data_IF_755017733687
#
_entry.id   IF_755017733687
#
_cell.length_a   1.000
_cell.length_b   1.000
_cell.length_c   1.000
_cell.angle_alpha   90.00
_cell.angle_beta   90.00
_cell.angle_gamma   90.00
#
_symmetry.space_group_name_H-M   'P 1'
#
loop_
_entity.id
_entity.type
_entity.pdbx_description
1 polymer ?
#
# COMPACT_ATOMS: atom_id res chain seq x y z
N UNK A 1 -0.61 12.99 -7.72
CA UNK A 1 -2.03 11.62 -7.15
C UNK A 1 -2.86 11.60 -8.18
N UNK A 2 -4.02 11.74 -8.53
CA UNK A 2 -5.08 11.38 -9.12
C UNK A 2 -5.08 10.55 -9.89
N UNK A 3 -5.09 9.97 -11.02
CA UNK A 3 -4.67 8.76 -11.50
C UNK A 3 -4.30 7.47 -10.95
N UNK A 4 -2.62 8.25 -10.83
CA UNK A 4 -1.83 7.11 -10.46
C UNK A 4 -2.09 6.24 -9.32
N UNK A 5 -2.81 7.13 -8.14
CA UNK A 5 -3.21 6.97 -6.84
C UNK A 5 -4.30 5.94 -7.32
N UNK A 6 -5.32 6.37 -8.05
CA UNK A 6 -6.70 5.17 -8.52
C UNK A 6 -6.07 3.99 -9.10
N UNK A 7 -4.94 3.95 -9.64
CA UNK A 7 -4.65 2.96 -10.41
C UNK A 7 -3.90 1.89 -9.26
N UNK A 8 -3.46 2.36 -8.00
CA UNK A 8 -2.63 1.59 -7.17
C UNK A 8 -3.54 1.20 -6.72
N UNK A 9 -4.99 1.91 -5.87
CA UNK A 9 -5.97 1.92 -5.30
C UNK A 9 -6.70 0.17 -5.87
N UNK A 10 -7.05 0.52 -7.37
CA UNK A 10 -7.39 -0.47 -8.16
C UNK A 10 -6.35 -2.17 -8.00
N UNK A 11 -5.13 -1.72 -8.32
CA UNK A 11 -4.07 -3.42 -8.24
C UNK A 11 -4.56 -3.78 -6.65
N UNK A 12 -4.63 -2.68 -5.80
CA UNK A 12 -4.65 -3.45 -4.47
C UNK A 12 -5.97 -3.91 -4.01
N UNK A 13 -6.84 -3.73 -4.62
CA UNK A 13 -8.18 -4.40 -4.46
C UNK A 13 -8.16 -5.43 -5.25
N UNK A 14 -7.64 -5.65 -6.56
CA UNK A 14 -7.55 -7.09 -6.96
C UNK A 14 -6.70 -7.97 -6.52
N UNK A 15 -5.44 -7.38 -5.71
CA UNK A 15 -4.91 -8.49 -5.00
C UNK A 15 -5.45 -9.15 -4.02
N UNK A 16 -6.49 -7.97 -3.04
CA UNK A 16 -6.99 -8.42 -1.77
C UNK A 16 -8.91 -9.13 -2.18
N UNK A 17 -8.58 -9.28 -3.71
CA UNK A 17 -9.91 -10.02 -3.84
C UNK A 17 -11.41 -8.99 -3.25
N UNK A 18 -10.87 -7.84 -3.31
CA UNK A 18 -12.30 -6.82 -3.02
C UNK A 18 -12.69 -6.24 -3.71
N UNK A 19 -14.12 -5.62 -3.48
CA UNK A 19 -14.49 -4.81 -4.76
C UNK A 19 -14.09 -3.21 -3.95
N UNK A 20 -14.52 -2.50 -5.24
CA UNK A 20 -14.92 -0.65 -4.45
C UNK A 20 -15.86 -1.24 -3.54
N UNK A 21 -17.12 -1.32 -3.57
CA UNK A 21 -17.87 -1.43 -2.71
C UNK A 21 -18.09 -1.81 -1.39
N UNK A 22 -16.76 -2.52 -1.16
CA UNK A 22 -16.44 -3.35 -0.01
C UNK A 22 -15.83 -2.27 0.54
N UNK A 23 -15.07 -1.78 -0.42
CA UNK A 23 -14.01 -1.07 -0.04
C UNK A 23 -14.08 0.51 0.44
N UNK A 24 -15.63 0.66 0.65
CA UNK A 24 -16.15 2.02 0.64
C UNK A 24 -16.92 2.05 1.86
N UNK A 25 -17.69 0.54 2.26
CA UNK A 25 -18.34 0.34 3.25
C UNK A 25 -17.62 0.14 4.20
N UNK A 26 -16.31 0.10 4.18
CA UNK A 26 -15.12 -0.39 4.81
C UNK A 26 -14.48 0.77 5.74
N UNK A 27 -14.67 1.63 4.97
CA UNK A 27 -14.05 2.94 5.12
C UNK A 27 -15.15 4.02 5.57
N UNK A 28 -16.27 3.51 5.02
CA UNK A 28 -17.21 4.73 5.86
C UNK A 28 -17.67 5.80 4.63
N UNK A 29 -17.30 5.44 2.85
CA UNK A 29 -17.81 6.31 2.14
C UNK A 29 -18.75 5.54 1.12
N UNK A 30 -19.51 6.60 0.20
CA UNK A 30 -20.43 5.80 -0.41
C UNK A 30 -19.52 5.21 -1.55
N UNK A 31 -20.09 4.23 -2.90
CA UNK A 31 -19.33 3.69 -3.73
C UNK A 31 -18.84 4.93 -4.97
N UNK A 32 -20.03 5.97 -5.04
CA UNK A 32 -20.05 6.68 -6.14
C UNK A 32 -18.51 7.18 -5.66
N UNK A 33 -18.51 7.74 -4.63
CA UNK A 33 -17.19 8.56 -3.79
C UNK A 33 -15.86 7.40 -4.08
N UNK A 34 -16.18 6.66 -3.77
CA UNK A 34 -14.71 5.56 -3.98
C UNK A 34 -14.71 5.52 -5.17
N UNK A 35 -15.54 5.15 -6.06
CA UNK A 35 -15.32 5.32 -7.82
C UNK A 35 -14.59 6.27 -8.51
N UNK A 36 -14.97 7.55 -7.75
CA UNK A 36 -14.04 8.87 -7.73
C UNK A 36 -12.70 8.75 -7.69
N UNK A 37 -12.49 8.15 -6.39
CA UNK A 37 -11.45 7.89 -5.83
C UNK A 37 -10.23 7.20 -6.96
N UNK A 38 -10.76 6.33 -7.44
CA UNK A 38 -10.28 5.00 -8.31
C UNK A 38 -10.36 5.31 -9.65
N UNK A 39 -11.09 6.25 -10.27
CA UNK A 39 -10.94 7.19 -11.69
C UNK A 39 -10.02 8.02 -11.51
N UNK A 40 -9.28 8.82 -10.16
CA UNK A 40 -8.65 10.15 -10.58
C UNK A 40 -9.48 11.73 -10.46
N UNK A 41 -10.82 11.20 -10.38
CA UNK A 41 -11.58 12.51 -10.49
C UNK A 41 -11.35 13.21 -9.14
N UNK A 42 -10.81 12.40 -8.16
CA UNK A 42 -11.15 12.78 -6.88
C UNK A 42 -9.95 12.50 -5.76
N UNK A 43 -9.32 13.70 -5.18
CA UNK A 43 -8.37 12.97 -4.57
C UNK A 43 -9.02 12.61 -3.07
N UNK A 44 -8.69 11.48 -2.11
CA UNK A 44 -8.69 11.32 -0.86
C UNK A 44 -8.38 12.35 0.30
N UNK A 45 -9.14 12.60 1.24
CA UNK A 45 -8.28 13.33 2.19
C UNK A 45 -7.24 12.55 2.84
N UNK A 46 -6.43 12.52 3.73
CA UNK A 46 -5.19 12.26 4.11
C UNK A 46 -5.81 11.22 5.05
N UNK A 47 -6.90 11.25 6.13
CA UNK A 47 -7.02 10.59 6.65
C UNK A 47 -8.31 9.49 5.74
N UNK A 48 -8.57 10.00 4.78
CA UNK A 48 -9.48 8.85 3.91
C UNK A 48 -8.27 7.26 3.60
N UNK A 49 -7.37 8.43 3.05
CA UNK A 49 -6.43 7.71 2.20
C UNK A 49 -5.36 7.08 3.47
N UNK A 50 -5.28 6.93 4.22
CA UNK A 50 -4.79 6.32 5.42
C UNK A 50 -5.94 5.29 5.71
N UNK A 51 -7.29 5.46 5.88
CA UNK A 51 -7.83 4.34 5.95
C UNK A 51 -8.37 3.49 5.12
N UNK A 52 -7.84 3.71 3.46
CA UNK A 52 -7.89 3.02 2.51
C UNK A 52 -6.98 1.98 1.99
N UNK A 53 -5.52 2.80 2.92
CA UNK A 53 -4.48 1.87 2.74
C UNK A 53 -4.42 1.11 3.84
N UNK A 54 -4.76 1.03 5.42
CA UNK A 54 -5.35 0.15 6.36
C UNK A 54 -6.21 -0.97 5.67
N UNK A 55 -7.74 -0.55 4.88
CA UNK A 55 -8.33 -1.88 4.57
C UNK A 55 -7.81 -2.76 3.76
N UNK A 56 -6.95 -2.20 3.05
CA UNK A 56 -6.22 -2.65 1.71
C UNK A 56 -4.55 -3.53 1.88
N UNK A 57 -4.28 -3.32 3.68
CA UNK A 57 -3.40 -4.00 4.09
C UNK A 57 -2.19 -3.60 3.81
N UNK A 58 -2.12 -2.31 3.10
CA UNK A 58 -0.85 -1.18 2.29
C UNK A 58 -0.52 0.03 3.19
N UNK A 59 0.53 0.60 2.60
CA UNK A 59 0.75 2.18 3.16
C UNK A 59 -0.01 3.24 2.25
N UNK A 60 -0.01 4.67 2.91
CA UNK A 60 -0.11 5.45 2.46
C UNK A 60 1.09 6.19 1.34
N UNK A 61 1.77 5.63 1.54
CA UNK A 61 3.31 5.98 1.04
C UNK A 61 3.05 4.90 -0.46
N UNK A 62 2.72 3.78 -0.41
CA UNK A 62 2.64 2.69 -1.47
C UNK A 62 1.48 3.41 -2.43
N UNK A 63 0.48 3.80 -2.00
CA UNK A 63 -0.64 4.64 -2.53
C UNK A 63 -0.20 5.63 -3.44
N UNK A 64 0.48 6.23 -2.69
CA UNK A 64 1.12 7.68 -3.50
C UNK A 64 2.15 7.59 -4.20
N UNK A 65 2.78 6.43 -4.41
CA UNK A 65 3.75 6.07 -5.29
C UNK A 65 5.41 6.67 -4.66
N UNK A 66 5.09 7.17 -3.24
CA UNK A 66 6.32 7.63 -2.96
C UNK A 66 6.77 6.58 -1.99
N UNK A 67 8.35 5.74 -2.80
CA UNK A 67 9.14 4.91 -2.40
C UNK A 67 10.10 5.33 -1.80
N UNK A 68 10.34 4.83 -0.72
CA UNK A 68 11.91 4.85 0.19
C UNK A 68 13.01 4.39 -0.37
N UNK A 69 13.87 5.27 -0.62
CA UNK A 69 14.80 4.23 -1.14
C UNK A 69 15.52 2.80 -0.57
N UNK A 70 15.41 3.39 0.28
CA UNK A 70 15.42 1.91 1.45
C UNK A 70 14.78 0.52 1.45
N UNK A 71 13.60 1.19 0.73
CA UNK A 71 12.87 -0.59 0.35
C UNK A 71 12.95 -0.41 -1.20
N UNK A 72 13.53 0.46 -2.15
CA UNK A 72 13.65 -0.07 -3.18
C UNK A 72 14.44 -1.48 -4.12
N UNK A 73 15.15 -1.62 -3.08
CA UNK A 73 15.70 -2.96 -3.32
C UNK A 73 15.21 -4.13 -3.09
N UNK A 74 14.87 -4.88 -4.42
CA UNK A 74 13.96 -6.00 -4.76
C UNK A 74 14.57 -7.14 -3.77
N UNK A 75 15.65 -7.14 -3.18
CA UNK A 75 15.67 -8.38 -2.00
C UNK A 75 15.04 -8.04 -0.98
N UNK A 76 15.08 -6.88 -0.56
CA UNK A 76 14.35 -5.87 0.85
C UNK A 76 13.03 -5.60 0.70
N UNK A 77 12.09 -5.59 -0.61
CA UNK A 77 11.04 -5.40 -1.31
C UNK A 77 10.51 -6.95 -0.45
N UNK A 78 10.99 -8.18 -1.66
CA UNK A 78 10.30 -9.51 -1.15
C UNK A 78 10.70 -10.02 0.11
N UNK A 79 11.74 -9.19 1.31
CA UNK A 79 11.52 -9.74 2.92
C UNK A 79 10.52 -9.20 3.37
N UNK A 80 10.24 -7.54 3.15
CA UNK A 80 9.10 -7.02 3.67
C UNK A 80 7.49 -7.70 3.56
N UNK A 81 7.54 -8.03 1.54
CA UNK A 81 6.39 -8.57 0.97
C UNK A 81 6.31 -10.19 1.97
N UNK A 82 7.10 -10.76 2.80
CA UNK A 82 6.98 -11.71 3.35
C UNK A 82 6.45 -11.32 4.95
N UNK A 83 5.89 -12.45 5.33
CA UNK A 83 5.18 -11.97 6.64
C UNK A 83 6.78 -12.31 7.72
N UNK A 84 6.82 -11.43 8.11
CA UNK A 84 8.21 -11.45 9.12
C UNK A 84 8.33 -12.59 9.79
N UNK A 85 7.73 -13.10 10.49
CA UNK A 85 7.58 -14.25 11.29
C UNK A 85 8.51 -15.75 10.43
N UNK A 86 7.99 -15.20 9.31
CA UNK A 86 8.64 -16.44 8.25
C UNK A 86 10.09 -15.93 7.79
N UNK A 87 10.66 -15.16 8.30
CA UNK A 87 11.96 -14.57 7.97
C UNK A 87 12.80 -15.66 8.63
N UNK A 88 14.07 -16.03 7.76
CA UNK A 88 15.55 -17.03 8.68
C UNK A 88 15.69 -15.76 9.03
N UNK A 89 17.16 -16.06 10.15
CA UNK A 89 17.50 -15.11 11.02
C UNK A 89 18.55 -14.50 9.57
N UNK A 90 19.19 -14.82 8.67
CA UNK A 90 19.77 -14.16 7.75
C UNK A 90 19.56 -13.38 7.34
N UNK A 91 18.00 -13.91 6.78
CA UNK A 91 17.21 -12.72 6.30
C UNK A 91 16.58 -11.56 6.85
N UNK A 92 16.34 -12.12 8.28
CA UNK A 92 16.36 -10.59 9.47
C UNK A 92 17.58 -9.86 9.36
N UNK A 93 18.47 -10.23 9.80
CA UNK A 93 19.98 -9.56 9.47
C UNK A 93 20.29 -8.76 8.52
N UNK A 94 20.02 -8.97 7.24
CA UNK A 94 20.35 -8.76 6.03
C UNK A 94 18.89 -7.28 5.88
N UNK A 95 17.96 -7.18 6.42
CA UNK A 95 16.93 -6.35 6.50
C UNK A 95 17.62 -5.19 7.67
N UNK A 96 18.08 -5.73 8.35
CA UNK A 96 18.60 -4.69 9.64
C UNK A 96 19.49 -3.93 8.65
N UNK A 97 20.48 -4.31 8.62
CA UNK A 97 21.63 -3.66 7.79
C UNK A 97 21.29 -2.78 6.41
N UNK A 98 20.04 -3.42 6.06
CA UNK A 98 19.54 -2.42 4.75
C UNK A 98 18.89 -1.35 5.39
N UNK A 99 18.41 -1.33 6.58
CA UNK A 99 17.36 -0.69 6.98
C UNK A 99 18.58 0.66 8.21
N UNK A 100 19.45 -0.03 8.62
CA UNK A 100 20.38 1.13 9.03
C UNK A 100 21.88 1.41 8.57
N UNK A 101 21.77 1.12 7.48
CA UNK A 101 23.12 1.44 6.51
C UNK A 101 24.42 0.94 6.67
N UNK A 102 24.53 -0.12 7.06
CA UNK A 102 24.95 -0.78 7.98
C UNK A 102 26.03 -2.20 6.78
N UNK A 103 26.76 -2.32 6.81
CA UNK A 103 27.01 -3.71 5.73
C UNK A 103 27.42 -4.98 5.97
#
# INVERSE_FOLDING_TARGET
>A
MGKDLGLRIAESLQKQGMSQRELARLIGVTEAVMSRYVSGDRDPKPEVLANIATALHTTSDYLLGIENEEFSHPRIRRMIARNASAMTEQEKRELINALFGEE
#
